data_IF_237021963776
#
_entry.id   IF_237021963776
#
_cell.length_a   1.000
_cell.length_b   1.000
_cell.length_c   1.000
_cell.angle_alpha   90.00
_cell.angle_beta   90.00
_cell.angle_gamma   90.00
#
_symmetry.space_group_name_H-M   'P 1'
#
loop_
_entity.id
_entity.type
_entity.pdbx_description
1 polymer ?
#
# COMPACT_ATOMS: atom_id res chain seq x y z
N UNK A 1 20.06 59.58 -12.67
CA UNK A 1 20.15 58.79 -14.01
C UNK A 1 18.61 57.94 -14.06
N UNK A 2 17.72 58.54 -14.97
CA UNK A 2 16.47 58.39 -14.97
C UNK A 2 16.48 56.96 -16.41
N UNK A 3 16.41 55.89 -15.30
CA UNK A 3 15.96 54.55 -16.39
C UNK A 3 15.06 54.54 -17.28
N UNK A 4 14.94 54.39 -18.10
CA UNK A 4 14.44 54.31 -19.10
C UNK A 4 12.87 53.59 -19.22
N UNK A 5 11.75 54.11 -18.89
CA UNK A 5 10.46 53.83 -18.72
C UNK A 5 10.56 52.64 -20.20
N UNK A 6 10.58 52.28 -20.75
CA UNK A 6 10.63 51.53 -22.04
C UNK A 6 11.33 50.28 -21.54
N UNK A 7 12.41 50.27 -21.10
CA UNK A 7 13.27 49.09 -20.50
C UNK A 7 12.28 48.65 -19.34
N UNK A 8 11.87 49.27 -18.32
CA UNK A 8 10.46 48.45 -17.06
C UNK A 8 9.62 47.20 -18.17
N UNK A 9 9.13 48.23 -19.03
CA UNK A 9 7.55 47.60 -19.80
C UNK A 9 8.75 46.51 -20.28
N UNK A 10 9.30 46.01 -20.81
CA UNK A 10 9.95 45.15 -22.21
C UNK A 10 10.27 43.78 -21.22
N UNK A 11 10.79 44.51 -20.15
CA UNK A 11 11.74 43.54 -18.46
C UNK A 11 10.15 42.83 -17.99
N UNK A 12 9.12 43.33 -17.68
CA UNK A 12 7.67 43.17 -17.00
C UNK A 12 7.20 42.29 -18.01
N UNK A 13 7.13 42.21 -19.92
CA UNK A 13 6.62 41.66 -21.19
C UNK A 13 7.39 40.33 -20.52
N UNK A 14 8.67 40.27 -21.00
CA UNK A 14 9.52 39.40 -20.55
C UNK A 14 9.65 38.29 -19.67
N UNK A 15 9.32 39.14 -18.31
CA UNK A 15 9.34 38.17 -16.79
C UNK A 15 7.68 37.14 -17.20
N UNK A 16 6.57 37.87 -17.72
CA UNK A 16 5.38 37.45 -17.29
C UNK A 16 5.12 36.44 -18.91
N UNK A 17 6.06 36.12 -19.77
CA UNK A 17 6.03 35.34 -20.74
C UNK A 17 7.06 34.05 -20.11
N UNK A 18 8.26 34.48 -19.78
CA UNK A 18 8.96 33.52 -18.84
C UNK A 18 8.33 32.53 -17.84
N UNK A 19 7.26 33.36 -16.98
CA UNK A 19 6.52 32.53 -15.93
C UNK A 19 5.37 31.50 -16.63
N UNK A 20 4.80 32.44 -17.51
CA UNK A 20 3.75 31.77 -18.34
C UNK A 20 4.52 30.13 -19.01
N UNK A 21 5.80 29.94 -19.81
CA UNK A 21 6.14 29.18 -19.76
C UNK A 21 6.63 28.29 -19.11
N UNK A 22 7.28 28.19 -17.78
CA UNK A 22 7.55 27.85 -16.57
C UNK A 22 6.04 26.56 -16.17
N UNK A 23 5.01 27.21 -16.25
CA UNK A 23 3.57 27.04 -15.90
C UNK A 23 3.20 26.44 -17.02
N UNK A 24 3.73 26.39 -18.27
CA UNK A 24 3.20 25.18 -19.39
C UNK A 24 4.08 24.11 -18.77
N UNK A 25 5.47 23.96 -18.76
CA UNK A 25 6.47 22.66 -18.73
C UNK A 25 6.07 21.81 -17.29
N UNK A 26 5.30 22.49 -16.55
CA UNK A 26 4.68 22.02 -14.91
C UNK A 26 3.40 21.27 -15.17
N UNK A 27 2.43 21.29 -16.33
CA UNK A 27 1.77 20.55 -16.62
C UNK A 27 1.76 19.67 -17.52
N UNK A 28 2.95 19.10 -17.62
CA UNK A 28 3.58 18.11 -18.46
C UNK A 28 3.35 16.36 -18.11
N UNK A 29 3.63 16.45 -16.77
CA UNK A 29 4.33 15.36 -15.63
C UNK A 29 3.27 14.90 -14.05
N UNK A 30 1.79 15.24 -14.53
CA UNK A 30 1.24 14.27 -13.76
C UNK A 30 1.02 13.26 -14.32
N UNK A 31 1.69 12.06 -13.79
CA UNK A 31 1.07 10.87 -14.10
C UNK A 31 -0.26 10.23 -14.17
N UNK A 32 -0.92 10.06 -14.93
CA UNK A 32 -2.66 9.71 -15.01
C UNK A 32 -2.74 9.06 -13.70
N UNK A 33 -3.02 9.57 -12.56
CA UNK A 33 -3.27 8.61 -11.43
C UNK A 33 -4.84 8.37 -12.28
N UNK A 34 -4.50 7.31 -12.80
CA UNK A 34 -5.64 6.40 -13.39
C UNK A 34 -6.07 5.82 -11.62
N UNK A 35 -7.28 6.39 -10.88
CA UNK A 35 -7.61 5.32 -10.08
C UNK A 35 -7.94 4.30 -10.45
N UNK A 36 -7.48 3.32 -10.31
CA UNK A 36 -7.65 1.85 -10.22
C UNK A 36 -9.08 1.70 -10.11
N UNK A 37 -9.74 2.04 -11.46
CA UNK A 37 -11.38 2.12 -10.48
C UNK A 37 -11.56 0.58 -10.63
N UNK A 38 -11.77 -0.12 -9.17
CA UNK A 38 -12.00 -1.62 -9.35
C UNK A 38 -13.08 -2.43 -9.65
N UNK A 39 -13.68 -1.63 -11.00
CA UNK A 39 -14.72 -1.88 -11.58
C UNK A 39 -14.82 -2.36 -12.48
N UNK A 40 -13.59 -3.01 -13.55
CA UNK A 40 -12.76 -3.52 -14.47
C UNK A 40 -12.67 -4.98 -14.13
N UNK A 41 -12.57 -5.46 -12.88
CA UNK A 41 -12.39 -7.32 -12.52
C UNK A 41 -13.53 -6.97 -11.85
N UNK A 42 -14.66 -7.12 -11.82
CA UNK A 42 -15.99 -7.57 -11.47
C UNK A 42 -16.26 -8.81 -11.60
N UNK A 43 -15.42 -10.00 -12.41
CA UNK A 43 -15.89 -11.77 -12.31
C UNK A 43 -14.80 -12.57 -11.92
N UNK A 44 -13.08 -11.95 -11.54
CA UNK A 44 -12.17 -12.82 -11.00
C UNK A 44 -11.82 -12.13 -9.55
N UNK A 45 -11.73 -11.04 -9.21
CA UNK A 45 -11.62 -10.48 -7.77
C UNK A 45 -11.84 -11.66 -7.08
N UNK A 46 -10.77 -11.98 -6.11
CA UNK A 46 -11.11 -12.60 -4.92
C UNK A 46 -10.11 -11.78 -3.67
N UNK A 47 -10.82 -11.70 -2.43
CA UNK A 47 -10.13 -11.44 -1.24
C UNK A 47 -9.92 -12.42 -0.59
N UNK A 48 -8.63 -12.31 -0.22
CA UNK A 48 -8.16 -13.14 0.95
C UNK A 48 -8.20 -12.56 2.41
N UNK A 49 -8.77 -13.88 2.89
CA UNK A 49 -9.52 -13.16 4.44
C UNK A 49 -8.92 -13.61 5.75
N UNK A 50 -7.70 -12.92 6.26
CA UNK A 50 -7.07 -13.23 7.72
C UNK A 50 -7.53 -12.62 8.54
N UNK A 51 -7.42 -13.33 10.00
CA UNK A 51 -7.93 -12.91 11.54
C UNK A 51 -6.62 -13.57 11.89
N UNK A 52 -6.25 -12.51 12.95
CA UNK A 52 -5.40 -12.79 14.22
C UNK A 52 -6.03 -12.54 15.10
N UNK A 53 -5.26 -13.30 16.41
CA UNK A 53 -4.85 -13.09 17.76
C UNK A 53 -4.04 -11.82 18.12
N UNK A 54 -4.87 -10.30 18.24
CA UNK A 54 -3.38 -9.61 17.74
C UNK A 54 -3.55 -8.72 19.67
N UNK A 55 -2.93 -9.09 20.95
CA UNK A 55 -3.04 -8.30 21.65
C UNK A 55 -2.34 -6.44 21.80
N UNK A 56 -3.13 -6.11 22.69
CA UNK A 56 -3.21 -4.64 22.81
C UNK A 56 -1.90 -3.91 22.59
N UNK A 57 -1.52 -4.36 23.53
CA UNK A 57 0.10 -4.09 23.61
C UNK A 57 1.24 -4.31 22.98
N UNK A 58 1.20 -5.09 22.38
CA UNK A 58 2.36 -5.92 21.03
C UNK A 58 1.79 -5.47 19.58
N UNK A 59 0.41 -4.61 19.87
CA UNK A 59 -0.52 -4.33 18.69
C UNK A 59 0.71 -3.41 17.55
N UNK A 60 1.41 -2.70 17.90
CA UNK A 60 2.36 -1.60 17.05
C UNK A 60 3.62 -2.39 16.49
N UNK A 61 4.00 -3.85 17.19
CA UNK A 61 4.94 -4.39 16.67
C UNK A 61 4.31 -5.03 15.72
N UNK A 62 2.82 -5.52 15.76
CA UNK A 62 2.43 -6.41 14.52
C UNK A 62 2.32 -5.54 13.46
N UNK A 63 1.95 -3.81 13.56
CA UNK A 63 1.34 -3.14 12.27
C UNK A 63 3.16 -2.56 11.72
N UNK A 64 3.82 -2.79 12.66
CA UNK A 64 5.40 -2.34 11.91
C UNK A 64 6.10 -4.10 11.01
N UNK A 65 5.35 -5.12 11.83
CA UNK A 65 6.26 -6.26 10.66
C UNK A 65 5.60 -6.34 9.61
N UNK A 66 4.03 -5.93 9.82
CA UNK A 66 3.12 -5.71 8.21
C UNK A 66 3.60 -5.23 7.24
N UNK A 67 3.99 -4.07 8.28
CA UNK A 67 4.64 -2.78 6.86
C UNK A 67 5.79 -2.91 6.25
N UNK A 68 6.72 -3.31 7.04
CA UNK A 68 8.58 -4.05 7.01
C UNK A 68 8.23 -4.66 6.37
N UNK A 69 7.74 -6.45 6.17
CA UNK A 69 8.00 -7.36 6.43
C UNK A 69 7.03 -8.01 4.76
N UNK A 70 5.79 -7.64 5.30
CA UNK A 70 4.31 -8.35 4.15
C UNK A 70 4.10 -7.00 3.48
N UNK A 71 4.09 -6.14 3.07
CA UNK A 71 3.90 -5.00 2.30
C UNK A 71 4.72 -4.53 0.85
N UNK A 72 6.06 -4.61 1.19
CA UNK A 72 6.67 -4.83 -0.01
C UNK A 72 6.83 -6.19 -0.96
N UNK A 73 6.95 -7.29 -0.12
CA UNK A 73 6.68 -8.19 -0.76
C UNK A 73 5.54 -8.64 -1.87
N UNK A 74 4.40 -8.80 -0.99
CA UNK A 74 3.16 -8.80 -1.63
C UNK A 74 3.05 -7.24 -2.86
N UNK A 75 3.29 -6.38 -2.77
CA UNK A 75 3.30 -5.64 -3.83
C UNK A 75 4.02 -5.68 -5.15
N UNK A 76 4.99 -6.47 -4.98
CA UNK A 76 5.61 -7.00 -5.81
C UNK A 76 5.00 -8.42 -6.28
N UNK A 77 3.83 -8.62 -5.99
CA UNK A 77 3.57 -10.12 -6.13
C UNK A 77 2.70 -10.06 -7.57
N UNK A 78 2.35 -10.45 -8.51
CA UNK A 78 1.53 -10.44 -10.11
C UNK A 78 -0.14 -10.70 -9.73
N UNK A 79 -0.95 -9.49 -9.91
CA UNK A 79 -2.16 -9.71 -9.47
C UNK A 79 -2.72 -9.18 -8.35
N UNK A 80 -1.83 -8.77 -7.05
CA UNK A 80 -2.30 -8.16 -5.49
C UNK A 80 -2.45 -6.35 -6.44
N UNK A 81 -3.82 -6.59 -5.50
CA UNK A 81 -4.40 -5.13 -5.50
C UNK A 81 -4.49 -4.24 -4.47
N UNK A 82 -3.51 -4.63 -3.32
CA UNK A 82 -3.61 -4.02 -1.95
C UNK A 82 -4.30 -4.69 -0.82
N UNK A 83 -4.34 -4.54 0.04
CA UNK A 83 -5.09 -4.83 1.48
C UNK A 83 -5.41 -3.54 2.46
N UNK A 84 -6.46 -4.02 3.20
CA UNK A 84 -6.52 -3.36 4.19
C UNK A 84 -6.27 -4.16 5.65
N UNK A 85 -6.32 -3.15 6.53
CA UNK A 85 -5.85 -4.09 7.75
C UNK A 85 -6.79 -3.26 8.80
N UNK A 86 -7.46 -4.20 9.53
CA UNK A 86 -8.55 -3.32 10.76
C UNK A 86 -7.93 -4.40 11.82
N UNK A 87 -8.22 -3.54 13.26
CA UNK A 87 -8.06 -4.04 14.24
C UNK A 87 -9.37 -3.77 15.35
N UNK A 88 -9.57 -4.98 15.66
CA UNK A 88 -10.69 -4.95 16.74
C UNK A 88 -10.49 -5.31 18.33
N UNK A 89 -10.78 -4.05 18.75
CA UNK A 89 -9.91 -3.32 20.33
C UNK A 89 -10.92 -4.57 21.65
N UNK A 90 -11.75 -4.97 21.33
CA UNK A 90 -12.84 -5.20 22.34
C UNK A 90 -11.98 -7.00 21.98
N UNK A 91 -11.67 -7.99 20.55
CA UNK A 91 -11.37 -8.83 20.68
C UNK A 91 -9.76 -8.93 20.45
N UNK A 92 -9.56 -8.09 20.70
CA UNK A 92 -7.61 -7.67 20.40
C UNK A 92 -7.70 -8.56 19.10
N UNK A 93 -7.99 -8.31 18.24
CA UNK A 93 -8.23 -9.45 17.09
C UNK A 93 -7.83 -7.98 16.01
N UNK A 94 -6.58 -8.74 15.05
CA UNK A 94 -7.09 -8.04 13.58
C UNK A 94 -7.59 -8.77 12.62
N UNK A 95 -8.13 -8.02 11.03
CA UNK A 95 -8.87 -8.56 10.22
C UNK A 95 -7.68 -8.06 9.06
N UNK A 96 -7.44 -8.83 8.36
CA UNK A 96 -6.75 -8.70 6.97
C UNK A 96 -7.58 -8.77 6.17
N UNK A 97 -7.59 -7.84 4.89
CA UNK A 97 -8.24 -8.35 3.52
C UNK A 97 -7.59 -7.95 2.37
N UNK A 98 -7.08 -8.81 1.66
CA UNK A 98 -6.29 -8.81 0.85
C UNK A 98 -7.09 -8.87 -0.81
N UNK A 99 -6.93 -7.85 -1.51
CA UNK A 99 -7.45 -7.92 -2.86
C UNK A 99 -6.61 -8.90 -3.64
N UNK A 100 -7.37 -9.58 -4.68
CA UNK A 100 -6.63 -10.24 -5.80
C UNK A 100 -7.24 -10.20 -7.18
N UNK A 101 -6.12 -9.73 -8.18
CA UNK A 101 -6.81 -9.42 -9.20
C UNK A 101 -7.75 -11.19 -9.91
N UNK A 102 -7.38 -12.10 -9.18
CA UNK A 102 -7.78 -13.34 -9.67
C UNK A 102 -7.70 -14.28 -8.30
N UNK A 103 -8.11 -15.41 -8.31
CA UNK A 103 -7.71 -16.91 -7.51
C UNK A 103 -6.85 -17.28 -7.71
N UNK A 104 -6.89 -17.61 -9.78
CA UNK A 104 -5.39 -18.12 -10.21
C UNK A 104 -4.10 -17.85 -9.62
N UNK A 105 -3.75 -16.60 -10.14
CA UNK A 105 -2.95 -15.67 -9.60
C UNK A 105 -2.38 -15.55 -8.15
N UNK A 106 -3.19 -15.43 -7.64
CA UNK A 106 -3.12 -15.58 -6.16
C UNK A 106 -2.13 -17.24 -5.22
N UNK A 107 -3.34 -17.95 -6.22
CA UNK A 107 -2.69 -19.52 -5.77
C UNK A 107 -1.69 -19.43 -6.45
N UNK A 108 -1.66 -19.10 -7.61
CA UNK A 108 0.37 -19.45 -8.43
C UNK A 108 1.19 -19.12 -7.29
N UNK A 109 1.06 -18.19 -6.30
CA UNK A 109 2.38 -18.11 -5.92
C UNK A 109 2.98 -19.06 -4.63
N UNK A 110 3.92 -19.46 -4.76
CA UNK A 110 4.67 -20.87 -4.04
C UNK A 110 4.63 -20.70 -2.47
N UNK A 111 3.87 -21.61 -2.02
CA UNK A 111 3.91 -21.64 -0.36
C UNK A 111 5.69 -21.38 0.18
N UNK A 112 6.37 -22.16 -0.64
CA UNK A 112 7.95 -21.71 -0.33
C UNK A 112 7.95 -20.25 -0.02
N UNK A 113 7.60 -19.62 -0.98
CA UNK A 113 7.60 -18.29 -0.88
C UNK A 113 7.13 -17.64 0.32
N UNK A 114 5.86 -18.09 0.68
CA UNK A 114 5.14 -17.56 1.76
C UNK A 114 5.35 -17.80 3.09
N UNK A 115 5.96 -18.88 2.89
CA UNK A 115 6.55 -19.46 4.43
C UNK A 115 7.60 -18.77 3.93
N UNK A 116 8.52 -18.77 3.55
CA UNK A 116 9.98 -17.13 3.64
C UNK A 116 9.65 -16.09 4.27
N UNK A 117 8.43 -15.54 4.05
CA UNK A 117 8.41 -14.34 3.92
C UNK A 117 7.63 -13.82 5.39
N UNK A 118 6.76 -15.42 5.77
CA UNK A 118 6.04 -15.63 7.18
C UNK A 118 7.36 -16.02 8.43
N UNK A 119 8.26 -16.83 8.25
CA UNK A 119 9.22 -16.51 8.65
C UNK A 119 9.90 -15.29 9.21
N UNK A 120 10.40 -14.80 8.19
CA UNK A 120 10.83 -13.22 8.08
C UNK A 120 9.91 -12.28 9.49
N UNK A 121 8.54 -12.19 9.04
CA UNK A 121 8.11 -11.60 9.41
C UNK A 121 8.40 -11.85 11.33
N UNK A 122 8.08 -13.41 11.57
CA UNK A 122 8.17 -14.24 13.01
C UNK A 122 9.78 -13.26 13.54
N UNK A 123 10.36 -13.73 12.72
CA UNK A 123 11.89 -13.55 13.24
C UNK A 123 12.08 -11.87 13.52
N UNK A 124 11.38 -10.87 12.85
CA UNK A 124 11.30 -9.13 13.05
C UNK A 124 10.82 -9.09 14.28
N UNK A 125 9.14 -9.72 14.52
CA UNK A 125 8.43 -9.38 15.81
C UNK A 125 9.20 -10.51 17.11
N UNK A 126 9.58 -11.42 16.84
CA UNK A 126 10.61 -11.74 18.23
C UNK A 126 11.21 -11.30 18.51
N UNK A 127 12.49 -10.58 17.21
CA UNK A 127 13.62 -9.38 18.26
C UNK A 127 12.76 -7.75 19.01
N UNK A 128 11.77 -7.32 17.69
CA UNK A 128 11.25 -6.51 18.69
C UNK A 128 10.55 -6.53 19.92
N UNK A 129 10.16 -7.43 19.94
CA UNK A 129 9.20 -7.88 21.42
C UNK A 129 10.47 -8.49 22.39
N UNK A 130 11.37 -8.80 21.89
CA UNK A 130 12.47 -10.24 22.77
C UNK A 130 11.13 -11.43 23.56
N UNK A 131 11.01 -12.01 22.62
CA UNK A 131 10.01 -13.13 22.89
C UNK A 131 10.54 -14.29 22.22
N UNK A 132 9.99 -15.43 22.63
CA UNK A 132 10.39 -16.98 21.83
C UNK A 132 9.80 -17.29 20.79
N UNK A 133 8.60 -16.82 21.09
CA UNK A 133 7.36 -17.13 19.95
C UNK A 133 6.94 -16.11 19.33
N UNK A 134 6.30 -16.41 17.78
CA UNK A 134 5.47 -15.36 17.37
C UNK A 134 4.01 -15.27 18.03
N UNK A 135 3.33 -14.01 18.94
CA UNK A 135 2.58 -13.55 19.86
C UNK A 135 1.48 -13.82 19.12
N UNK A 136 1.44 -14.13 17.60
CA UNK A 136 -0.09 -13.58 16.73
C UNK A 136 -0.27 -14.76 16.19
N UNK A 137 -1.72 -15.41 16.96
CA UNK A 137 -2.11 -16.58 16.47
C UNK A 137 -3.13 -16.71 15.24
N UNK A 138 -3.20 -16.97 13.97
CA UNK A 138 -3.82 -17.04 12.39
C UNK A 138 -5.35 -18.18 13.49
N UNK A 139 -5.81 -17.02 13.44
CA UNK A 139 -7.66 -17.46 14.18
C UNK A 139 -8.26 -18.14 12.90
N UNK A 140 -8.43 -17.31 11.41
CA UNK A 140 -9.22 -17.84 10.40
C UNK A 140 -8.64 -17.58 9.09
N UNK A 141 -8.43 -18.30 8.00
CA UNK A 141 -8.33 -18.03 6.90
C UNK A 141 -9.43 -18.43 6.24
N UNK A 142 -9.27 -17.57 5.08
CA UNK A 142 -10.78 -17.53 4.36
C UNK A 142 -10.46 -17.13 3.05
N UNK A 143 -11.26 -17.20 1.86
CA UNK A 143 -11.76 -16.25 0.38
C UNK A 143 -13.44 -16.01 0.91
N UNK A 144 -13.32 -14.42 -0.20
CA UNK A 144 -14.42 -13.89 0.02
C UNK A 144 -14.58 -13.42 -1.85
N UNK A 145 -15.57 -13.76 -2.06
CA UNK A 145 -16.25 -13.41 -3.57
C UNK A 145 -16.94 -12.15 -3.77
N UNK A 146 -16.26 -10.77 -4.23
CA UNK A 146 -17.42 -9.73 -4.31
C UNK A 146 -18.31 -9.84 -5.09
N UNK A 147 -19.17 -9.09 -4.07
CA UNK A 147 -21.21 -9.42 -4.85
C UNK A 147 -21.64 -8.26 -5.39
N UNK A 148 -20.93 -7.32 -5.00
CA UNK A 148 -21.33 -6.12 -5.51
C UNK A 148 -20.58 -4.93 -5.85
#
# INVERSE_FOLDING_TARGET
>A
MKLNLNFKKIFHRFCLVLICLVFLIFQSDIPNLKALTMDNYQGEMVIEELRLKVPADVKAAWLNAEKEIWDPWLSSQEGFLGRQLFWDKEKEAALILANWKSKKLWKSIPMTEVNGVQKKFEDNVRAALNVGENPFELIYEGELDKQR
#
